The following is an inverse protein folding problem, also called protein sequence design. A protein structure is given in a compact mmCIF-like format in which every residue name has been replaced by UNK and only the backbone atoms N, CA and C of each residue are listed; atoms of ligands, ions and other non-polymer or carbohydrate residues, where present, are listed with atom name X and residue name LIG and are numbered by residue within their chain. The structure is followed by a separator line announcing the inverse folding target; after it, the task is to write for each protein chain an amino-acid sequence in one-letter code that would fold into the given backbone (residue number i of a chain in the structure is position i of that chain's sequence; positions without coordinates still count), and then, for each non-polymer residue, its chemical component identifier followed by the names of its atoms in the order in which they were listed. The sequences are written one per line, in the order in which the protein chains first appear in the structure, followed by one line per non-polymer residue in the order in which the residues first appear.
data_IF_031698716711
#
_entry.id   IF_031698716711
#
_cell.length_a   1.000
_cell.length_b   1.000
_cell.length_c   1.000
_cell.angle_alpha   90.00
_cell.angle_beta   90.00
_cell.angle_gamma   90.00
#
_symmetry.space_group_name_H-M   'P 1'
#
loop_
_entity.id
_entity.type
_entity.pdbx_description
1 polymer ?
#
# COMPACT_ATOMS: atom_id res chain seq x y z
N UNK A 1 -51.49 -25.78 -4.97
CA UNK A 1 -50.55 -24.66 -4.18
C UNK A 1 -49.39 -24.02 -4.64
N UNK A 2 -49.98 -22.39 -4.40
CA UNK A 2 -50.44 -21.62 -3.18
C UNK A 2 -48.90 -21.70 -2.62
N UNK A 3 -48.86 -20.42 -2.45
CA UNK A 3 -49.50 -18.78 -1.70
C UNK A 3 -49.19 -19.01 0.00
N UNK A 4 -47.95 -17.97 0.06
CA UNK A 4 -48.29 -16.87 1.35
C UNK A 4 -46.57 -16.42 1.14
N UNK A 5 -45.99 -14.55 0.83
CA UNK A 5 -47.12 -13.89 1.60
C UNK A 5 -47.28 -13.82 3.35
N UNK A 6 -46.93 -13.06 4.08
CA UNK A 6 -46.29 -10.98 3.69
C UNK A 6 -45.11 -11.33 4.63
N UNK A 7 -44.55 -9.67 5.24
CA UNK A 7 -45.57 -8.14 4.93
C UNK A 7 -43.61 -7.65 4.97
N UNK A 8 -44.18 -6.03 4.56
CA UNK A 8 -43.37 -5.02 4.94
C UNK A 8 -44.56 -3.69 5.59
N UNK A 9 -44.00 -3.39 6.28
CA UNK A 9 -44.39 -1.60 6.40
C UNK A 9 -44.05 -0.45 8.07
N UNK A 10 -43.84 -0.02 8.00
CA UNK A 10 -44.67 1.24 8.71
C UNK A 10 -45.33 2.44 8.45
N UNK A 11 -46.45 2.96 8.22
CA UNK A 11 -46.87 4.50 8.51
C UNK A 11 -47.92 4.70 9.64
N UNK A 12 -48.48 5.69 9.45
CA UNK A 12 -48.99 6.43 11.00
C UNK A 12 -50.78 7.12 10.96
N UNK A 13 -50.79 6.78 11.81
CA UNK A 13 -52.30 7.89 12.38
C UNK A 13 -53.61 7.20 13.06
N UNK A 14 -53.67 8.25 14.19
CA UNK A 14 -54.75 8.89 14.72
C UNK A 14 -56.38 7.73 15.00
N UNK A 15 -56.84 8.56 15.99
CA UNK A 15 -58.15 9.14 16.46
C UNK A 15 -59.25 7.90 17.15
N UNK A 16 -59.98 8.38 18.32
CA UNK A 16 -61.47 8.22 18.91
C UNK A 16 -61.59 8.89 20.07
N UNK A 17 -62.50 9.20 20.41
CA UNK A 17 -63.27 9.82 21.95
C UNK A 17 -64.76 9.49 21.21
N UNK A 18 -65.34 9.24 22.63
CA UNK A 18 -67.00 8.86 22.58
C UNK A 18 -67.19 9.51 24.05
N UNK A 19 -67.75 10.20 24.39
CA UNK A 19 -69.61 10.16 24.70
C UNK A 19 -70.16 9.45 26.34
N UNK A 20 -70.50 10.33 27.01
CA UNK A 20 -71.46 9.69 28.08
C UNK A 20 -71.85 10.60 29.27
N UNK A 21 -72.96 10.91 29.04
CA UNK A 21 -73.90 11.25 29.90
C UNK A 21 -73.55 12.83 31.23
N UNK A 22 -75.21 13.21 31.72
CA UNK A 22 -75.58 14.29 32.29
C UNK A 22 -76.18 14.36 33.75
N UNK A 23 -75.80 15.33 34.94
CA UNK A 23 -76.57 15.40 36.26
C UNK A 23 -75.87 16.89 36.45
N UNK A 24 -77.59 17.51 36.88
CA UNK A 24 -77.16 18.88 37.72
C UNK A 24 -77.01 18.88 39.05
N UNK A 25 -76.85 20.27 39.74
CA UNK A 25 -77.61 20.49 40.93
C UNK A 25 -76.80 21.00 42.15
N UNK A 26 -76.47 22.04 42.30
CA UNK A 26 -76.63 23.12 43.76
C UNK A 26 -76.00 22.74 44.79
N UNK A 27 -74.30 23.21 45.11
CA UNK A 27 -73.77 24.15 45.97
C UNK A 27 -74.10 23.36 47.56
N UNK A 28 -73.17 24.21 48.15
CA UNK A 28 -71.68 23.89 48.20
C UNK A 28 -71.14 23.54 49.46
N UNK A 29 -69.60 23.04 49.57
CA UNK A 29 -68.83 22.92 50.32
C UNK A 29 -67.35 23.49 50.16
N UNK A 30 -66.49 23.67 50.93
CA UNK A 30 -65.50 24.14 50.94
C UNK A 30 -64.08 23.71 51.18
N UNK A 31 -62.84 23.79 50.57
CA UNK A 31 -61.72 23.62 50.27
C UNK A 31 -61.41 21.85 48.90
N UNK A 32 -60.48 21.65 48.10
CA UNK A 32 -59.33 22.45 48.33
C UNK A 32 -58.62 22.66 46.90
N UNK A 33 -58.23 23.62 46.56
CA UNK A 33 -57.79 24.31 45.02
C UNK A 33 -55.71 23.53 45.40
N UNK A 34 -55.00 22.14 44.79
CA UNK A 34 -53.93 22.31 44.84
C UNK A 34 -53.74 23.28 43.91
N UNK A 35 -52.56 24.20 44.19
CA UNK A 35 -52.01 25.20 43.09
C UNK A 35 -50.06 24.13 43.02
N UNK A 36 -50.32 23.46 41.78
CA UNK A 36 -49.00 23.04 41.34
C UNK A 36 -49.13 23.53 39.64
N UNK A 37 -48.62 24.78 39.63
CA UNK A 37 -47.80 25.21 38.55
C UNK A 37 -46.87 24.74 37.80
N UNK A 38 -46.31 24.13 36.58
CA UNK A 38 -45.42 23.35 36.00
C UNK A 38 -44.49 23.95 35.60
N UNK A 39 -44.06 25.30 35.94
CA UNK A 39 -43.28 26.33 35.27
C UNK A 39 -41.47 26.14 35.62
N UNK A 40 -41.57 25.64 36.97
CA UNK A 40 -39.81 25.40 37.35
C UNK A 40 -39.33 24.03 37.12
N UNK A 41 -39.77 22.94 36.49
CA UNK A 41 -39.44 21.77 36.62
C UNK A 41 -38.96 21.86 34.75
N UNK A 42 -39.85 22.63 34.29
CA UNK A 42 -40.19 22.32 32.70
C UNK A 42 -39.06 23.54 32.11
N UNK A 43 -38.48 24.73 33.03
CA UNK A 43 -37.52 25.73 32.70
C UNK A 43 -36.49 24.73 33.35
N UNK A 44 -36.44 24.14 34.34
CA UNK A 44 -35.01 23.23 34.97
C UNK A 44 -34.61 22.34 33.89
N UNK A 45 -35.41 21.71 32.71
CA UNK A 45 -35.59 20.70 31.96
C UNK A 45 -35.08 21.04 30.91
N UNK A 46 -35.34 22.46 30.04
CA UNK A 46 -34.77 23.14 28.60
C UNK A 46 -33.55 23.83 29.19
N UNK A 47 -33.32 24.23 30.91
CA UNK A 47 -32.00 25.13 30.39
C UNK A 47 -30.84 23.33 31.05
N UNK A 48 -30.93 22.62 31.45
CA UNK A 48 -30.00 21.68 31.42
C UNK A 48 -30.34 20.99 29.73
N UNK A 49 -30.97 20.91 29.36
CA UNK A 49 -30.46 20.49 27.86
C UNK A 49 -30.19 21.27 27.49
N UNK A 50 -30.00 22.56 27.03
CA UNK A 50 -29.24 23.71 26.67
C UNK A 50 -28.12 23.63 27.00
N UNK A 51 -27.79 23.54 28.26
CA UNK A 51 -26.34 24.03 28.82
C UNK A 51 -25.68 22.53 28.20
N UNK A 52 -26.00 21.58 28.24
CA UNK A 52 -25.41 19.72 27.61
C UNK A 52 -25.25 20.34 26.57
N UNK A 53 -26.18 20.74 25.22
CA UNK A 53 -25.92 21.20 24.01
C UNK A 53 -24.79 22.24 23.51
N UNK A 54 -24.21 22.77 24.62
CA UNK A 54 -23.16 24.21 24.37
C UNK A 54 -22.05 23.34 24.54
N UNK A 55 -22.17 22.31 26.10
CA UNK A 55 -21.44 21.65 26.19
C UNK A 55 -20.55 20.49 25.32
N UNK A 56 -21.21 19.65 24.45
CA UNK A 56 -20.96 19.55 23.42
C UNK A 56 -20.70 19.57 22.33
N UNK A 57 -21.34 20.66 22.17
CA UNK A 57 -20.44 21.74 20.86
C UNK A 57 -19.21 22.40 21.28
N UNK A 58 -18.88 22.60 22.26
CA UNK A 58 -17.58 23.51 23.00
C UNK A 58 -16.21 22.26 22.56
N UNK A 59 -17.05 20.91 23.22
CA UNK A 59 -16.09 20.24 22.81
C UNK A 59 -16.19 18.99 21.91
N UNK A 60 -16.83 19.28 21.39
CA UNK A 60 -16.52 18.96 19.45
C UNK A 60 -15.92 20.34 18.52
N UNK A 61 -15.67 21.15 18.97
CA UNK A 61 -14.89 22.38 18.66
C UNK A 61 -13.49 22.56 19.05
N UNK A 62 -13.76 22.17 20.20
CA UNK A 62 -11.74 21.59 20.72
C UNK A 62 -11.33 20.59 20.00
N UNK A 63 -12.32 19.32 20.06
CA UNK A 63 -11.86 17.93 19.31
C UNK A 63 -10.60 18.73 18.09
N UNK A 64 -11.76 19.00 16.98
CA UNK A 64 -11.29 19.57 15.74
C UNK A 64 -10.09 20.50 15.98
N UNK A 65 -10.43 21.82 16.67
CA UNK A 65 -9.21 22.54 16.85
C UNK A 65 -7.76 21.86 17.19
N UNK A 66 -7.95 20.42 17.64
CA UNK A 66 -6.77 20.03 18.46
C UNK A 66 -6.19 19.23 17.96
N UNK A 67 -7.25 17.67 17.39
CA UNK A 67 -7.00 16.69 16.89
C UNK A 67 -6.09 16.49 14.89
N UNK A 68 -6.93 18.05 14.71
CA UNK A 68 -6.63 17.72 12.92
C UNK A 68 -5.34 18.31 12.98
N UNK A 69 -4.95 19.39 13.61
CA UNK A 69 -3.46 19.76 13.45
C UNK A 69 -2.51 18.62 13.50
N UNK A 70 -2.76 17.65 14.06
CA UNK A 70 -1.48 16.33 15.03
C UNK A 70 -2.09 15.29 13.26
N UNK A 71 -3.04 15.07 12.78
CA UNK A 71 -2.85 14.27 11.50
C UNK A 71 -2.28 15.21 10.43
N UNK A 72 -2.32 16.12 10.21
CA UNK A 72 -2.10 16.82 9.17
C UNK A 72 -0.71 16.88 8.98
N UNK A 73 -0.21 17.28 10.66
CA UNK A 73 1.65 17.24 10.37
C UNK A 73 1.74 15.85 10.16
N UNK A 74 1.70 14.88 10.77
CA UNK A 74 2.17 13.32 10.80
C UNK A 74 1.78 12.62 8.91
N UNK A 75 1.10 13.61 8.62
CA UNK A 75 1.12 12.60 7.13
C UNK A 75 1.78 13.76 6.50
N UNK A 76 1.87 14.93 6.37
CA UNK A 76 3.20 16.13 6.03
C UNK A 76 4.37 15.76 6.35
N UNK A 77 4.87 14.34 7.60
CA UNK A 77 6.40 14.30 8.00
C UNK A 77 6.63 13.18 7.35
N UNK A 78 5.49 12.42 6.90
CA UNK A 78 5.85 11.23 5.89
C UNK A 78 6.40 12.07 4.64
N UNK A 79 5.22 13.03 4.03
CA UNK A 79 5.58 13.72 2.64
C UNK A 79 6.82 14.19 2.48
N UNK A 80 7.44 14.77 3.55
CA UNK A 80 8.65 15.41 3.30
C UNK A 80 9.70 15.04 3.37
N UNK A 81 10.19 13.13 3.63
CA UNK A 81 11.24 12.39 3.51
C UNK A 81 11.24 12.53 1.91
N UNK A 82 11.86 13.36 1.42
CA UNK A 82 12.23 13.17 0.23
C UNK A 82 14.08 13.09 0.26
N UNK A 83 14.30 12.21 0.74
CA UNK A 83 15.41 11.38 0.42
C UNK A 83 15.87 10.44 -0.96
N UNK A 84 14.95 11.38 -1.78
CA UNK A 84 15.65 10.57 -3.28
C UNK A 84 17.20 10.78 -3.32
N UNK A 85 17.59 9.25 -3.07
CA UNK A 85 19.33 9.04 -3.72
C UNK A 85 19.34 10.18 -4.97
N UNK A 86 20.75 11.01 -4.16
CA UNK A 86 21.51 11.61 -5.44
C UNK A 86 20.76 11.08 -6.41
N UNK A 87 20.75 12.12 -7.49
CA UNK A 87 21.26 11.82 -9.24
C UNK A 87 22.35 11.40 -9.17
N UNK A 88 23.14 9.61 -8.66
CA UNK A 88 24.19 9.56 -9.26
C UNK A 88 23.80 9.67 -11.17
N UNK A 89 24.37 10.70 -11.29
CA UNK A 89 24.49 11.01 -13.17
C UNK A 89 25.35 10.13 -13.85
N UNK A 90 24.56 8.82 -13.98
CA UNK A 90 24.39 7.53 -14.66
C UNK A 90 23.39 8.36 -15.76
N UNK A 91 24.17 8.85 -17.05
CA UNK A 91 23.31 9.28 -18.23
C UNK A 91 22.25 9.19 -18.20
N UNK A 92 21.30 10.20 -17.87
CA UNK A 92 19.60 10.23 -17.77
C UNK A 92 19.29 8.89 -18.44
N UNK A 93 18.98 7.64 -17.51
CA UNK A 93 18.12 6.60 -18.10
C UNK A 93 17.02 6.30 -18.01
N UNK A 94 16.62 7.79 -19.29
CA UNK A 94 15.50 7.91 -19.55
C UNK A 94 14.36 6.48 -19.78
N UNK A 95 13.61 6.45 -19.92
CA UNK A 95 12.53 5.79 -19.92
C UNK A 95 12.50 5.64 -21.79
N UNK A 96 12.89 4.49 -22.15
CA UNK A 96 13.03 3.48 -23.43
C UNK A 96 11.90 3.00 -23.74
N UNK A 97 10.82 3.18 -25.21
CA UNK A 97 9.83 2.51 -25.50
C UNK A 97 10.57 0.89 -25.69
N UNK A 98 9.76 -0.25 -24.87
CA UNK A 98 10.39 -1.87 -24.91
C UNK A 98 9.01 -2.70 -25.11
N UNK A 99 8.72 -3.38 -25.80
CA UNK A 99 7.65 -4.55 -26.73
C UNK A 99 9.04 -5.55 -25.69
N UNK A 100 7.91 -6.41 -24.78
CA UNK A 100 8.47 -7.88 -24.41
C UNK A 100 8.40 -8.99 -25.67
N UNK A 101 9.47 -9.32 -25.39
CA UNK A 101 9.44 -10.70 -26.62
C UNK A 101 9.70 -11.97 -25.65
N UNK A 102 9.35 -13.22 -25.88
CA UNK A 102 9.72 -14.31 -25.59
C UNK A 102 11.24 -14.71 -26.09
N UNK A 103 12.20 -15.05 -25.39
CA UNK A 103 13.66 -15.24 -26.20
C UNK A 103 13.69 -16.88 -25.26
N UNK A 104 13.56 -17.62 -26.05
CA UNK A 104 13.16 -18.70 -24.85
C UNK A 104 15.16 -19.52 -24.98
N UNK A 105 15.96 -18.94 -25.66
CA UNK A 105 17.46 -19.25 -24.95
C UNK A 105 17.69 -19.13 -23.56
N UNK A 106 17.25 -18.18 -22.60
CA UNK A 106 17.32 -17.92 -21.63
C UNK A 106 17.02 -19.03 -20.79
N UNK A 107 15.55 -19.99 -21.10
CA UNK A 107 15.08 -21.26 -20.30
C UNK A 107 15.16 -22.84 -21.23
N UNK A 108 15.82 -22.27 -22.50
CA UNK A 108 16.33 -23.65 -22.54
C UNK A 108 17.47 -24.91 -22.07
N UNK A 109 17.00 -25.56 -21.62
CA UNK A 109 17.46 -26.36 -20.50
C UNK A 109 17.67 -27.87 -21.40
N UNK A 110 16.46 -28.09 -22.21
CA UNK A 110 16.37 -29.57 -22.38
C UNK A 110 17.50 -30.51 -23.04
N UNK A 111 18.76 -29.96 -23.64
CA UNK A 111 19.57 -30.15 -24.03
C UNK A 111 21.13 -30.01 -23.36
N UNK A 112 22.00 -30.39 -23.15
CA UNK A 112 23.11 -30.07 -22.56
C UNK A 112 23.87 -29.08 -23.29
N UNK A 113 23.77 -28.64 -25.04
CA UNK A 113 24.04 -27.81 -26.06
C UNK A 113 22.98 -26.30 -24.83
N UNK A 114 21.65 -26.56 -25.24
CA UNK A 114 20.61 -25.20 -24.65
C UNK A 114 20.81 -25.37 -23.28
N UNK A 115 21.75 -25.46 -22.65
CA UNK A 115 21.53 -25.91 -21.28
C UNK A 115 23.21 -24.40 -20.95
N UNK A 116 24.12 -25.13 -22.15
CA UNK A 116 25.70 -24.05 -22.37
C UNK A 116 25.12 -22.65 -22.85
N UNK A 117 24.09 -22.39 -23.47
CA UNK A 117 23.75 -21.52 -24.25
C UNK A 117 22.62 -20.54 -23.45
N UNK A 118 21.75 -21.30 -23.02
CA UNK A 118 21.20 -20.87 -21.32
C UNK A 118 22.09 -19.60 -20.63
N UNK A 119 22.90 -20.52 -20.18
CA UNK A 119 23.78 -20.05 -18.84
C UNK A 119 24.65 -19.28 -19.56
N UNK A 120 25.59 -19.10 -20.85
CA UNK A 120 26.04 -17.93 -22.25
C UNK A 120 24.70 -16.82 -22.00
N UNK A 121 23.75 -17.38 -22.35
CA UNK A 121 22.80 -15.96 -22.12
C UNK A 121 22.38 -14.63 -21.48
N UNK A 122 22.74 -15.94 -19.99
CA UNK A 122 22.01 -15.41 -18.59
C UNK A 122 23.29 -14.67 -18.33
N UNK A 123 24.78 -15.14 -18.54
CA UNK A 123 25.94 -13.99 -17.59
C UNK A 123 26.13 -12.50 -18.98
N UNK A 124 25.35 -13.00 -19.87
CA UNK A 124 25.55 -11.75 -21.06
C UNK A 124 24.40 -10.70 -20.85
N UNK A 125 23.23 -10.90 -19.45
CA UNK A 125 22.74 -10.10 -18.88
C UNK A 125 23.04 -8.60 -18.29
N UNK A 126 24.21 -9.64 -17.48
CA UNK A 126 25.03 -9.05 -16.17
C UNK A 126 26.61 -8.76 -16.83
N UNK A 127 26.97 -7.21 -16.21
CA UNK A 127 27.93 -6.65 -16.59
C UNK A 127 29.33 -7.51 -16.05
N UNK A 128 30.48 -7.29 -16.59
CA UNK A 128 32.25 -7.72 -15.61
C UNK A 128 32.14 -7.08 -14.58
N UNK A 129 32.26 -7.90 -13.84
CA UNK A 129 32.07 -7.32 -11.92
C UNK A 129 31.24 -8.21 -11.54
N UNK A 130 29.97 -8.47 -12.20
CA UNK A 130 28.94 -9.44 -11.60
C UNK A 130 28.06 -8.20 -11.25
N UNK A 131 28.22 -7.14 -11.72
CA UNK A 131 27.24 -5.77 -11.52
C UNK A 131 28.05 -5.26 -10.51
N UNK A 132 28.71 -5.23 -9.82
CA UNK A 132 29.23 -4.45 -8.62
C UNK A 132 29.87 -3.33 -9.14
N UNK A 133 29.59 -2.01 -8.40
CA UNK A 133 30.17 -0.93 -8.85
C UNK A 133 31.18 -0.73 -7.17
N UNK A 134 32.22 0.23 -7.67
CA UNK A 134 33.24 0.57 -6.40
C UNK A 134 32.72 2.35 -6.29
N UNK A 135 32.51 2.52 -4.74
CA UNK A 135 32.14 3.83 -4.06
C UNK A 135 33.81 4.73 -4.14
N UNK A 136 34.42 4.41 -3.95
CA UNK A 136 35.88 5.31 -4.40
C UNK A 136 36.43 5.59 -5.61
N UNK A 137 35.62 4.74 -7.00
CA UNK A 137 35.81 5.22 -8.24
C UNK A 137 34.22 6.30 -8.26
N UNK A 138 33.42 5.66 -7.77
CA UNK A 138 32.27 6.73 -7.66
C UNK A 138 32.39 8.12 -7.48
N UNK A 139 33.11 8.42 -6.30
CA UNK A 139 33.42 9.46 -5.26
C UNK A 139 34.59 10.57 -6.63
N UNK A 140 35.50 9.28 -7.03
CA UNK A 140 36.58 10.31 -7.93
C UNK A 140 35.82 10.88 -9.20
N UNK A 141 34.64 10.02 -9.73
CA UNK A 141 34.14 10.64 -10.53
C UNK A 141 33.44 11.53 -10.66
N UNK A 142 32.48 11.71 -9.75
CA UNK A 142 31.38 13.06 -9.12
C UNK A 142 31.85 14.45 -9.13
N UNK A 143 31.16 15.09 -9.82
CA UNK A 143 31.18 16.51 -9.60
C UNK A 143 31.01 17.18 -8.60
N UNK A 144 29.72 16.34 -7.98
CA UNK A 144 30.11 16.47 -6.55
C UNK A 144 30.04 15.67 -5.37
N UNK A 145 30.03 15.78 -4.36
CA UNK A 145 30.18 15.24 -3.04
C UNK A 145 29.00 14.07 -3.23
N UNK A 146 29.10 12.58 -2.94
CA UNK A 146 27.80 11.83 -2.69
C UNK A 146 27.29 12.00 -1.18
N UNK A 147 26.16 12.01 -1.10
CA UNK A 147 25.21 12.09 -0.15
C UNK A 147 26.12 11.02 1.00
N UNK A 148 26.01 11.75 2.15
CA UNK A 148 26.59 10.52 3.68
C UNK A 148 25.73 9.32 3.56
N UNK A 149 24.32 9.58 3.38
CA UNK A 149 23.32 8.75 3.43
C UNK A 149 23.95 6.98 2.35
N UNK A 150 24.27 7.54 1.23
CA UNK A 150 25.03 6.20 0.85
C UNK A 150 26.50 6.19 0.85
N UNK A 151 27.33 7.05 1.49
CA UNK A 151 28.23 6.43 2.40
C UNK A 151 28.58 5.78 3.11
N UNK A 152 27.84 6.19 4.11
CA UNK A 152 27.38 5.05 5.61
C UNK A 152 27.15 4.11 5.10
N UNK A 153 26.45 3.93 4.04
CA UNK A 153 26.01 2.19 3.95
C UNK A 153 27.83 1.35 3.64
N UNK A 154 28.84 1.77 3.94
CA UNK A 154 29.61 0.86 3.29
C UNK A 154 30.16 0.75 4.65
N UNK A 155 29.67 -0.59 5.59
CA UNK A 155 30.17 -0.47 6.67
C UNK A 155 31.30 -1.76 7.20
N UNK A 156 31.39 -2.02 5.89
CA UNK A 156 32.52 -2.82 5.25
C UNK A 156 33.73 -2.08 5.09
N UNK A 157 34.18 -1.19 4.68
CA UNK A 157 35.04 -0.18 4.28
C UNK A 157 35.52 -0.83 2.86
N UNK A 158 34.82 -1.45 2.29
CA UNK A 158 35.34 -2.38 0.35
C UNK A 158 34.83 -1.38 -0.50
N UNK A 159 33.88 -0.32 -0.09
CA UNK A 159 33.38 0.40 -1.01
C UNK A 159 33.07 -0.81 -1.95
N UNK A 160 32.15 -1.71 -1.98
CA UNK A 160 31.58 -2.38 -2.78
C UNK A 160 29.25 -2.40 -2.87
N UNK A 161 29.43 -1.74 -4.13
CA UNK A 161 27.87 -2.10 -3.75
C UNK A 161 27.44 -2.69 -5.27
N UNK A 162 26.24 -3.62 -5.18
CA UNK A 162 25.63 -4.39 -6.12
C UNK A 162 24.71 -3.15 -6.87
N UNK A 163 24.61 -3.39 -8.13
CA UNK A 163 23.28 -2.73 -8.69
C UNK A 163 22.16 -3.65 -8.88
N UNK A 164 20.99 -3.18 -7.91
CA UNK A 164 19.56 -4.10 -7.73
C UNK A 164 19.40 -4.77 -8.84
N UNK A 165 19.18 -4.55 -10.37
CA UNK A 165 18.68 -4.69 -11.31
C UNK A 165 19.83 -6.45 -11.65
N UNK A 166 21.37 -6.13 -11.17
CA UNK A 166 22.34 -7.03 -11.79
C UNK A 166 21.96 -8.19 -11.05
N UNK A 167 21.72 -7.85 -9.50
CA UNK A 167 21.42 -8.46 -8.28
C UNK A 167 20.07 -9.25 -8.14
N UNK A 168 19.00 -8.75 -9.18
CA UNK A 168 17.46 -9.45 -9.56
C UNK A 168 17.87 -10.32 -10.18
N UNK A 169 18.78 -10.03 -11.56
CA UNK A 169 18.94 -10.79 -12.59
C UNK A 169 19.52 -12.43 -12.07
N UNK A 170 20.96 -11.94 -11.01
CA UNK A 170 21.22 -13.25 -10.72
C UNK A 170 20.13 -13.71 -9.64
N UNK A 171 19.23 -13.47 -9.05
CA UNK A 171 18.57 -13.99 -7.89
C UNK A 171 17.41 -15.09 -8.96
N UNK A 172 16.78 -14.21 -9.65
CA UNK A 172 16.51 -15.10 -10.76
C UNK A 172 16.90 -16.36 -11.89
N UNK A 173 18.03 -16.03 -12.03
CA UNK A 173 18.92 -17.33 -12.64
C UNK A 173 18.69 -18.24 -11.67
N UNK A 174 18.95 -18.04 -10.47
CA UNK A 174 19.51 -19.21 -9.32
C UNK A 174 17.98 -19.93 -9.01
N UNK A 175 16.74 -18.83 -9.28
CA UNK A 175 15.83 -19.87 -8.79
C UNK A 175 15.54 -20.29 -10.38
N UNK A 176 15.64 -20.13 -11.68
CA UNK A 176 15.92 -20.87 -13.13
C UNK A 176 16.53 -21.97 -12.77
N UNK A 177 17.59 -22.01 -12.30
CA UNK A 177 18.85 -22.87 -12.07
C UNK A 177 18.13 -24.06 -10.86
N UNK A 178 17.71 -23.70 -10.12
CA UNK A 178 16.75 -24.62 -8.91
C UNK A 178 15.70 -25.23 -9.27
N UNK A 179 14.80 -24.78 -10.08
CA UNK A 179 13.35 -25.23 -10.89
C UNK A 179 13.96 -26.19 -11.81
N UNK A 180 14.54 -25.66 -12.66
CA UNK A 180 14.98 -27.49 -13.77
C UNK A 180 15.48 -28.28 -13.47
N UNK A 181 16.01 -27.61 -11.93
CA UNK A 181 17.09 -29.08 -11.07
C UNK A 181 16.40 -29.89 -10.52
N UNK A 182 14.95 -29.53 -9.91
CA UNK A 182 14.11 -30.29 -9.51
C UNK A 182 12.89 -30.78 -9.78
N UNK A 183 12.87 -30.58 -11.12
CA UNK A 183 11.65 -31.06 -12.09
C UNK A 183 11.57 -32.46 -12.05
N UNK A 184 12.53 -32.86 -12.50
CA UNK A 184 12.37 -34.55 -12.99
C UNK A 184 11.93 -35.33 -13.61
N UNK A 185 10.93 -35.88 -13.44
CA UNK A 185 10.69 -36.54 -15.13
C UNK A 185 8.87 -36.35 -15.09
N UNK A 186 8.15 -35.63 -14.35
CA UNK A 186 6.71 -35.38 -14.04
C UNK A 186 6.67 -33.65 -13.43
N UNK A 187 6.24 -33.26 -14.96
CA UNK A 187 5.21 -32.03 -14.19
C UNK A 187 4.57 -31.67 -15.49
N UNK A 188 2.92 -30.86 -15.16
CA UNK A 188 2.00 -30.85 -16.15
C UNK A 188 2.45 -29.33 -16.43
N UNK A 189 3.25 -28.39 -15.96
CA UNK A 189 3.13 -26.99 -16.24
C UNK A 189 4.30 -26.05 -16.47
N UNK A 190 5.43 -27.13 -17.12
CA UNK A 190 6.63 -26.70 -17.49
C UNK A 190 6.38 -25.43 -18.22
N UNK A 191 5.71 -25.48 -19.21
CA UNK A 191 5.34 -24.25 -20.37
C UNK A 191 5.20 -22.61 -19.64
N UNK A 192 4.07 -22.70 -18.30
CA UNK A 192 3.74 -21.47 -18.08
C UNK A 192 4.71 -20.79 -17.26
N UNK A 193 5.17 -22.23 -16.52
CA UNK A 193 6.61 -21.55 -15.63
C UNK A 193 7.64 -21.17 -16.31
N UNK A 194 7.97 -21.76 -17.61
CA UNK A 194 8.89 -21.48 -18.17
C UNK A 194 8.06 -19.47 -18.87
N UNK A 195 7.56 -19.34 -18.88
CA UNK A 195 6.68 -17.93 -19.77
C UNK A 195 7.01 -17.06 -18.86
N UNK A 196 6.43 -17.44 -17.47
CA UNK A 196 6.27 -16.47 -15.98
C UNK A 196 7.78 -16.29 -16.11
N UNK A 197 8.66 -17.11 -16.22
CA UNK A 197 10.45 -16.41 -15.58
C UNK A 197 11.04 -15.66 -16.54
N UNK A 198 10.34 -15.90 -18.06
CA UNK A 198 11.01 -15.29 -19.25
C UNK A 198 10.09 -13.90 -18.76
N UNK A 199 8.72 -13.33 -18.23
CA UNK A 199 8.77 -12.35 -18.27
C UNK A 199 8.41 -11.56 -17.37
N UNK A 200 8.65 -12.09 -15.98
CA UNK A 200 9.56 -11.65 -15.06
C UNK A 200 11.27 -11.28 -15.17
N UNK A 201 11.78 -11.87 -16.17
CA UNK A 201 13.34 -11.52 -16.66
C UNK A 201 13.03 -10.32 -17.15
N UNK A 202 12.01 -10.31 -18.43
CA UNK A 202 11.77 -8.90 -19.48
C UNK A 202 11.53 -7.89 -18.09
N UNK A 203 10.27 -8.39 -17.30
CA UNK A 203 10.06 -6.57 -16.17
C UNK A 203 11.60 -6.28 -15.72
N UNK A 204 12.82 -7.13 -14.79
CA UNK A 204 14.13 -6.71 -14.86
C UNK A 204 14.44 -6.12 -15.43
N UNK A 205 14.63 -6.31 -16.67
CA UNK A 205 15.21 -5.15 -17.33
C UNK A 205 14.62 -4.10 -18.04
N UNK A 206 13.55 -4.10 -17.90
CA UNK A 206 12.62 -3.13 -18.35
C UNK A 206 12.23 -2.05 -16.75
N UNK A 207 12.37 -2.63 -15.68
CA UNK A 207 12.30 -1.54 -14.06
C UNK A 207 13.54 -1.07 -14.44
N UNK A 208 15.02 -1.72 -15.21
CA UNK A 208 16.78 -1.75 -15.10
C UNK A 208 16.50 -1.01 -13.88
N UNK A 209 16.43 -1.48 -12.58
CA UNK A 209 16.61 -0.99 -11.24
C UNK A 209 18.05 -0.41 -10.29
N UNK A 210 18.32 0.86 -10.85
CA UNK A 210 19.85 1.76 -10.31
C UNK A 210 20.35 1.73 -9.03
N UNK A 211 18.79 1.11 -7.72
CA UNK A 211 19.39 1.17 -6.41
C UNK A 211 20.57 0.41 -6.27
N UNK A 212 21.45 0.77 -4.91
CA UNK A 212 23.28 0.52 -4.86
C UNK A 212 22.63 -0.20 -3.37
N UNK A 213 23.34 -1.70 -3.40
CA UNK A 213 23.46 -2.77 -2.34
C UNK A 213 24.50 -2.83 -1.94
N UNK A 214 24.81 -2.32 -0.29
CA UNK A 214 25.93 -2.28 0.15
C UNK A 214 26.69 -3.56 0.40
N UNK A 215 27.34 -4.15 0.17
CA UNK A 215 28.41 -5.21 0.23
C UNK A 215 28.55 -5.77 1.98
N UNK A 216 27.54 -6.96 2.40
CA UNK A 216 27.41 -7.11 3.78
C UNK A 216 28.18 -7.94 3.92
N UNK A 217 28.99 -8.26 5.50
CA UNK A 217 29.93 -8.74 5.72
C UNK A 217 30.05 -10.41 6.12
N UNK A 218 28.76 -10.32 6.92
CA UNK A 218 28.10 -11.30 7.11
C UNK A 218 27.83 -12.40 6.48
N UNK A 219 27.28 -12.03 5.27
CA UNK A 219 26.28 -12.71 4.11
C UNK A 219 27.47 -12.86 3.25
N UNK A 220 29.20 -12.55 3.14
CA UNK A 220 29.66 -12.04 1.77
C UNK A 220 29.28 -11.59 0.48
N UNK A 221 28.16 -11.06 0.57
CA UNK A 221 27.12 -10.47 -0.72
C UNK A 221 26.41 -9.63 -0.48
N UNK A 222 25.47 -9.35 -0.84
CA UNK A 222 24.11 -8.34 -0.77
C UNK A 222 22.68 -9.13 -0.87
N UNK A 223 21.77 -8.89 0.27
CA UNK A 223 20.44 -9.27 0.09
C UNK A 223 19.39 -8.73 -0.68
N UNK A 224 19.64 -7.49 -0.61
CA UNK A 224 18.44 -6.70 -1.65
C UNK A 224 17.68 -5.63 -0.58
N UNK A 225 18.23 -5.80 0.79
CA UNK A 225 17.00 -5.12 1.67
C UNK A 225 17.81 -4.03 2.54
N UNK A 226 17.06 -3.00 2.46
CA UNK A 226 17.24 -2.13 3.40
C UNK A 226 17.49 -0.06 2.44
N UNK A 227 17.54 -0.54 1.18
CA UNK A 227 18.39 0.05 0.24
C UNK A 227 16.83 1.28 0.12
N UNK A 228 17.31 2.70 -0.61
CA UNK A 228 15.97 2.96 -1.31
C UNK A 228 15.57 2.91 -3.05
N UNK A 229 14.75 1.99 -3.37
CA UNK A 229 14.49 2.14 -4.72
C UNK A 229 13.68 2.88 -5.24
N UNK A 230 13.54 3.24 -6.43
CA UNK A 230 12.63 4.39 -7.06
C UNK A 230 11.33 3.44 -7.94
N UNK A 231 10.15 3.12 -6.66
CA UNK A 231 9.12 2.08 -7.73
C UNK A 231 8.21 3.09 -8.52
N UNK A 232 7.10 3.07 -8.87
CA UNK A 232 5.63 3.33 -9.20
C UNK A 232 5.04 3.49 -7.77
N UNK A 233 4.20 4.23 -7.91
CA UNK A 233 3.34 3.98 -6.97
C UNK A 233 2.15 3.01 -7.02
N UNK A 234 2.08 1.99 -6.54
CA UNK A 234 2.27 0.09 -6.41
C UNK A 234 0.25 0.60 -5.95
N UNK A 235 0.05 1.24 -4.80
CA UNK A 235 -1.17 1.47 -4.07
C UNK A 235 -1.81 1.91 -5.14
N UNK A 236 -1.19 3.56 -5.65
CA UNK A 236 -2.10 4.02 -6.91
C UNK A 236 -2.79 3.67 -8.20
N UNK A 237 -1.37 2.39 -8.45
CA UNK A 237 -2.35 1.56 -9.50
C UNK A 237 -2.89 0.46 -9.00
N UNK A 238 -2.56 0.00 -7.67
CA UNK A 238 -3.89 -0.87 -7.49
C UNK A 238 -4.98 -0.75 -7.63
N UNK A 239 -5.02 0.53 -6.79
CA UNK A 239 -6.87 1.44 -6.51
C UNK A 239 -7.12 1.23 -7.91
N UNK A 240 -6.32 1.72 -9.19
CA UNK A 240 -6.58 1.99 -10.48
C UNK A 240 -7.50 0.66 -10.99
N UNK A 241 -6.15 -0.25 -10.67
CA UNK A 241 -6.44 -1.93 -11.38
C UNK A 241 -8.04 -2.39 -10.52
N UNK A 242 -8.28 -2.15 -9.06
CA UNK A 242 -9.92 -2.34 -8.38
C UNK A 242 -11.17 -1.34 -8.90
N UNK A 243 -10.91 -0.26 -8.96
CA UNK A 243 -11.69 0.52 -9.56
C UNK A 243 -12.25 0.15 -11.51
N UNK A 244 -11.24 -0.66 -12.36
CA UNK A 244 -11.28 -0.96 -13.52
C UNK A 244 -11.41 -2.25 -13.74
N UNK A 245 -11.60 -3.12 -12.38
CA UNK A 245 -11.40 -4.96 -12.57
C UNK A 245 -12.42 -5.51 -13.60
N UNK A 246 -12.40 -6.29 -14.39
CA UNK A 246 -13.00 -6.33 -15.49
C UNK A 246 -13.63 -7.73 -14.90
N UNK A 247 -13.53 -8.40 -13.46
CA UNK A 247 -14.53 -9.29 -13.06
C UNK A 247 -14.12 -9.51 -11.30
N UNK A 248 -15.25 -9.78 -10.29
CA UNK A 248 -14.69 -10.23 -9.56
C UNK A 248 -14.68 -11.78 -9.75
N UNK A 249 -13.54 -12.03 -8.70
CA UNK A 249 -13.40 -13.78 -8.87
C UNK A 249 -12.82 -13.97 -7.66
#
# INVERSE_FOLDING_TARGET
MERRSTENEPFISKESCELGESRDCNKPSRNLKSLFSPAPITIAVVVTAITSCILTLLVQSAYFAFIEPITAQDNATQAQGSTSLPKLNIPTLGTIPKTFQDDPIYLNRSTEEGRKASEKAWKGLIPNGRGFISLSKLIQSSATPLPESLVSQDTTHKGQFAVSSFHQLHCLHMVVKSYFSALGSHDHDVVHTKHCLEYLRNSIVCSADSALEPWKKELNGVDGFGNVHMCRDFEGLFKWAEEFRATDV
#
